data_IF_984055631356
#
_entry.id   IF_984055631356
#
_cell.length_a   1.000
_cell.length_b   1.000
_cell.length_c   1.000
_cell.angle_alpha   90.00
_cell.angle_beta   90.00
_cell.angle_gamma   90.00
#
_symmetry.space_group_name_H-M   'P 1'
#
loop_
_entity.id
_entity.type
_entity.pdbx_description
1 polymer ?
#
# COMPACT_ATOMS: atom_id res chain seq x y z
N UNK A 1 -14.36 7.36 0.92
CA UNK A 1 -13.01 7.27 0.01
C UNK A 1 -12.12 7.94 -0.33
N UNK A 2 -10.83 7.72 0.01
CA UNK A 2 -10.00 8.09 -0.02
C UNK A 2 -9.04 8.64 -1.29
N UNK A 3 -8.87 9.61 -1.92
CA UNK A 3 -8.02 10.03 -3.09
C UNK A 3 -6.74 10.79 -3.40
N UNK A 4 -5.99 10.43 -3.44
CA UNK A 4 -4.92 11.09 -4.05
C UNK A 4 -4.36 11.13 -5.32
N UNK A 5 -3.47 12.15 -5.34
CA UNK A 5 -2.79 12.39 -7.19
C UNK A 5 -1.27 12.37 -6.98
N UNK A 6 -0.56 11.67 -7.06
CA UNK A 6 0.82 11.87 -7.78
C UNK A 6 1.37 12.33 -8.54
N UNK A 7 2.41 12.98 -8.36
CA UNK A 7 2.28 13.78 -9.82
C UNK A 7 4.25 13.55 -9.37
N UNK A 8 5.22 13.24 -10.72
CA UNK A 8 6.51 13.31 -11.12
C UNK A 8 6.94 13.43 -12.04
N UNK A 9 7.78 14.39 -12.64
CA UNK A 9 8.65 14.53 -13.66
C UNK A 9 8.79 12.88 -14.69
N UNK A 10 9.24 11.84 -14.09
CA UNK A 10 9.06 11.08 -15.40
C UNK A 10 8.47 9.82 -14.48
N UNK A 11 8.27 8.90 -15.45
CA UNK A 11 7.41 7.63 -14.87
C UNK A 11 7.79 6.58 -14.23
N UNK A 12 9.30 6.50 -14.12
CA UNK A 12 10.31 5.77 -13.16
C UNK A 12 10.21 6.39 -11.23
N UNK A 13 10.10 7.72 -11.33
CA UNK A 13 9.58 8.24 -10.06
C UNK A 13 8.13 8.34 -10.16
N UNK A 14 7.22 8.10 -10.90
CA UNK A 14 5.88 7.90 -10.27
C UNK A 14 5.66 6.75 -9.88
N UNK A 15 5.99 5.95 -10.46
CA UNK A 15 5.82 4.04 -10.41
C UNK A 15 6.70 3.65 -8.98
N UNK A 16 7.69 4.50 -8.58
CA UNK A 16 8.40 4.23 -7.23
C UNK A 16 7.74 5.41 -5.88
N UNK A 17 7.19 6.39 -6.24
CA UNK A 17 6.46 7.21 -5.44
C UNK A 17 4.71 6.35 -5.02
N UNK A 18 3.94 5.84 -6.50
CA UNK A 18 2.97 4.93 -6.18
C UNK A 18 2.75 3.69 -5.44
N UNK A 19 4.59 2.68 -5.84
CA UNK A 19 4.57 1.86 -5.03
C UNK A 19 4.71 1.49 -3.21
N UNK A 20 5.05 2.91 -2.86
CA UNK A 20 4.59 3.36 -1.51
C UNK A 20 3.28 3.40 -0.45
N UNK A 21 2.77 3.74 -1.76
CA UNK A 21 1.45 3.51 -1.28
C UNK A 21 0.69 2.33 -1.25
N UNK A 22 0.86 1.52 -2.25
CA UNK A 22 0.26 0.14 -2.54
C UNK A 22 0.45 -0.84 -1.10
N UNK A 23 1.22 -1.19 -0.44
CA UNK A 23 1.33 -1.47 0.66
C UNK A 23 -0.22 -0.69 1.78
N UNK A 24 -0.20 0.56 1.52
CA UNK A 24 -1.08 1.10 2.67
C UNK A 24 -2.47 1.09 2.07
N UNK A 25 -2.72 -0.02 1.06
CA UNK A 25 -4.03 -0.45 0.25
C UNK A 25 -4.31 0.63 -0.31
N UNK A 26 -3.83 1.85 -0.76
CA UNK A 26 -4.08 2.24 -1.76
C UNK A 26 -4.18 1.61 -3.27
N UNK A 27 -5.09 1.80 -4.24
CA UNK A 27 -4.58 1.30 -5.83
C UNK A 27 -4.79 2.27 -6.64
N UNK A 28 -4.50 1.44 -7.78
CA UNK A 28 -4.35 2.38 -9.00
C UNK A 28 -5.73 2.69 -9.65
N UNK A 29 -6.22 4.79 -9.62
CA UNK A 29 -7.52 4.59 -10.35
C UNK A 29 -7.15 5.17 -11.52
N UNK A 30 -7.45 5.00 -12.64
CA UNK A 30 -7.75 5.13 -13.64
C UNK A 30 -6.28 5.08 -14.34
N UNK A 31 -5.50 5.95 -15.90
CA UNK A 31 -4.56 5.63 -16.16
C UNK A 31 -3.46 6.69 -15.90
N UNK A 32 -2.62 6.74 -16.38
CA UNK A 32 -1.42 7.70 -16.23
C UNK A 32 -1.96 8.96 -16.67
N UNK A 33 -1.62 10.13 -16.49
CA UNK A 33 -2.41 11.05 -17.52
C UNK A 33 -0.79 12.04 -17.27
N UNK A 34 -0.68 12.39 -19.01
CA UNK A 34 0.77 13.40 -18.59
C UNK A 34 0.27 15.14 -18.99
N UNK A 35 1.25 15.43 -17.61
CA UNK A 35 0.70 16.95 -17.08
C UNK A 35 1.81 17.76 -16.97
N UNK A 36 1.28 18.93 -18.29
CA UNK A 36 2.51 19.98 -18.33
C UNK A 36 4.27 18.99 -18.59
N UNK A 37 5.20 19.02 -17.58
CA UNK A 37 6.70 18.55 -18.12
C UNK A 37 6.31 17.20 -17.04
N UNK A 38 5.89 16.42 -17.09
CA UNK A 38 5.81 15.13 -16.11
C UNK A 38 4.31 14.38 -16.06
N UNK A 39 4.17 13.05 -15.07
CA UNK A 39 3.34 12.41 -15.13
C UNK A 39 2.74 12.48 -14.13
N UNK A 40 1.25 12.28 -14.25
CA UNK A 40 0.16 12.30 -12.86
C UNK A 40 -0.71 10.66 -12.53
N UNK A 41 -0.58 10.58 -11.72
CA UNK A 41 -1.58 8.94 -11.35
C UNK A 41 -2.66 9.15 -10.47
N UNK A 42 -3.89 8.86 -10.34
CA UNK A 42 -4.54 9.10 -9.33
C UNK A 42 -4.72 7.49 -8.49
N UNK A 43 -4.49 7.63 -7.14
CA UNK A 43 -5.02 6.34 -6.14
C UNK A 43 -6.04 6.93 -5.80
N UNK A 44 -7.26 5.47 -5.17
CA UNK A 44 -8.07 5.33 -4.90
C UNK A 44 -7.23 3.77 -3.68
N UNK A 45 -8.31 4.87 -2.02
CA UNK A 45 -9.00 3.77 -0.96
C UNK A 45 -9.79 3.59 -0.25
N UNK A 46 -10.40 2.47 0.20
CA UNK A 46 -11.52 2.13 0.48
C UNK A 46 -10.98 2.07 2.15
N UNK A 47 -11.96 2.60 3.26
CA UNK A 47 -11.77 2.58 4.44
C UNK A 47 -11.95 0.41 4.65
N UNK A 48 -12.25 -0.09 4.15
CA UNK A 48 -12.31 -1.64 3.75
C UNK A 48 -10.97 -2.18 3.47
N UNK A 49 -10.22 -1.54 3.04
CA UNK A 49 -8.80 -1.95 2.67
C UNK A 49 -8.36 -1.88 3.59
N UNK A 50 -7.95 -0.23 4.45
CA UNK A 50 -7.07 -0.15 5.43
C UNK A 50 -7.24 -1.03 6.69
N UNK A 51 -8.85 -2.03 6.50
CA UNK A 51 -9.06 -3.01 7.79
C UNK A 51 -8.67 -4.30 7.81
N UNK A 52 -8.71 -4.26 6.42
CA UNK A 52 -8.24 -6.15 5.67
C UNK A 52 -6.12 -5.74 5.96
N UNK A 53 -5.39 -4.85 6.10
CA UNK A 53 -4.05 -4.30 6.52
C UNK A 53 -4.03 -3.95 7.50
N UNK A 54 -4.35 -3.89 8.57
CA UNK A 54 -4.54 -3.71 10.22
C UNK A 54 -5.16 -5.72 10.23
N UNK A 55 -5.57 -6.39 9.65
CA UNK A 55 -5.59 -7.46 10.37
C UNK A 55 -4.82 -8.40 9.41
N UNK A 56 -3.81 -8.35 8.42
CA UNK A 56 -2.84 -9.00 8.13
C UNK A 56 -1.46 -8.70 8.93
N UNK A 57 -1.60 -7.24 9.24
CA UNK A 57 -0.39 -7.24 10.23
C UNK A 57 -0.51 -7.61 11.56
N UNK A 58 -1.58 -7.60 12.35
CA UNK A 58 -2.28 -8.43 13.53
C UNK A 58 -1.89 -10.22 13.04
N UNK A 59 -2.31 -10.75 11.88
CA UNK A 59 -1.97 -12.47 12.02
C UNK A 59 -0.39 -12.37 12.10
N UNK A 60 0.05 -11.78 11.50
CA UNK A 60 1.82 -11.78 11.56
C UNK A 60 2.34 -11.77 12.49
N UNK A 61 1.89 -11.52 13.32
CA UNK A 61 2.38 -10.96 14.80
C UNK A 61 2.12 -11.83 16.19
N UNK A 62 1.12 -12.52 15.76
CA UNK A 62 0.35 -13.44 16.37
C UNK A 62 1.16 -15.01 16.12
N UNK A 63 1.78 -14.84 15.03
CA UNK A 63 2.72 -16.27 14.33
C UNK A 63 4.04 -16.25 15.25
N UNK A 64 4.40 -15.42 15.38
CA UNK A 64 5.88 -15.23 15.79
C UNK A 64 5.70 -15.75 17.59
N UNK A 65 4.61 -15.56 18.26
CA UNK A 65 4.69 -15.23 19.81
C UNK A 65 4.26 -17.04 20.24
N UNK A 66 3.99 -17.91 18.98
CA UNK A 66 3.51 -19.22 19.50
C UNK A 66 4.75 -20.28 19.16
N UNK A 67 6.23 -20.29 19.16
CA UNK A 67 6.67 -21.11 19.74
C UNK A 67 6.93 -21.75 20.90
N UNK A 68 5.82 -22.59 20.98
CA UNK A 68 5.92 -23.34 22.52
C UNK A 68 7.56 -24.13 23.04
N UNK A 69 7.62 -23.09 23.78
CA UNK A 69 8.57 -23.99 24.80
C UNK A 69 8.52 -25.71 25.18
N UNK A 70 8.30 -26.66 24.67
CA UNK A 70 8.67 -27.61 25.23
C UNK A 70 9.34 -27.91 26.64
N UNK A 71 8.56 -28.39 27.65
CA UNK A 71 9.89 -28.43 28.71
C UNK A 71 9.50 -30.34 28.70
N UNK A 72 10.96 -30.74 28.78
CA UNK A 72 11.06 -32.02 28.60
C UNK A 72 11.20 -32.39 29.89
N UNK A 73 10.95 -33.43 30.54
CA UNK A 73 11.14 -34.24 31.81
C UNK A 73 12.10 -34.92 31.65
#
# INVERSE_FOLDING_TARGET
MEYNIIIAPTLEILASEVAGFIPQGWKLKGAILEHMNGYAQQIVRHPKDSIRLLQQQHQQQTAVKQRRTRWIE
#
